data_IF_020567532967
#
_entry.id   IF_020567532967
#
_cell.length_a   1.000
_cell.length_b   1.000
_cell.length_c   1.000
_cell.angle_alpha   90.00
_cell.angle_beta   90.00
_cell.angle_gamma   90.00
#
_symmetry.space_group_name_H-M   'P 1'
#
loop_
_entity.id
_entity.type
_entity.pdbx_description
1 polymer ?
2 non-polymer ?
3 water ?
#
# COMPACT_ATOMS: atom_id res chain seq x y z
N UNK A 1 -15.58 -3.39 -23.37
CA UNK A 1 -14.81 -2.25 -22.87
C UNK A 1 -13.44 -2.72 -22.38
N UNK A 2 -12.43 -1.86 -22.50
CA UNK A 2 -11.06 -2.26 -22.17
C UNK A 2 -10.85 -2.44 -20.67
N UNK A 3 -9.96 -3.37 -20.32
CA UNK A 3 -9.61 -3.62 -18.93
C UNK A 3 -8.17 -3.20 -18.66
N UNK A 4 -7.90 -2.63 -17.48
CA UNK A 4 -6.51 -2.35 -17.14
C UNK A 4 -5.84 -3.66 -16.74
N UNK A 5 -4.51 -3.65 -16.73
CA UNK A 5 -3.75 -4.79 -16.25
C UNK A 5 -2.99 -4.37 -15.00
N UNK A 6 -3.50 -4.80 -13.85
CA UNK A 6 -2.86 -4.47 -12.60
C UNK A 6 -1.47 -5.08 -12.52
N UNK A 7 -0.55 -4.34 -11.91
CA UNK A 7 0.77 -4.86 -11.59
C UNK A 7 0.68 -5.66 -10.31
N UNK A 8 1.45 -6.75 -10.19
CA UNK A 8 1.50 -7.48 -8.94
C UNK A 8 2.90 -7.56 -8.39
N UNK A 9 2.99 -7.70 -7.07
CA UNK A 9 4.25 -7.70 -6.35
C UNK A 9 4.16 -8.62 -5.15
N UNK A 10 5.34 -9.03 -4.67
CA UNK A 10 5.52 -9.34 -3.27
C UNK A 10 6.20 -8.10 -2.69
N UNK A 11 5.72 -7.62 -1.55
CA UNK A 11 6.29 -6.43 -0.95
C UNK A 11 6.96 -6.78 0.35
N UNK A 12 8.22 -6.41 0.46
CA UNK A 12 9.01 -6.67 1.64
C UNK A 12 9.35 -5.38 2.38
N UNK A 13 9.71 -5.55 3.64
CA UNK A 13 10.12 -4.46 4.50
C UNK A 13 11.55 -4.81 4.91
N UNK A 14 12.06 -4.17 5.95
CA UNK A 14 13.40 -4.47 6.44
C UNK A 14 13.55 -5.93 6.81
N UNK A 15 14.76 -6.45 6.68
CA UNK A 15 15.14 -7.76 7.19
C UNK A 15 14.31 -8.91 6.63
N UNK A 16 13.94 -8.79 5.36
CA UNK A 16 13.22 -9.83 4.63
C UNK A 16 11.78 -10.06 5.11
N UNK A 17 11.27 -9.17 5.96
CA UNK A 17 9.87 -9.25 6.38
C UNK A 17 9.01 -8.96 5.17
N UNK A 18 7.83 -9.58 5.12
CA UNK A 18 6.93 -9.44 3.98
C UNK A 18 5.55 -8.99 4.43
N UNK A 19 4.84 -8.31 3.55
CA UNK A 19 3.45 -7.93 3.81
C UNK A 19 2.52 -9.12 3.60
N UNK A 20 1.55 -9.26 4.51
CA UNK A 20 0.59 -10.34 4.42
C UNK A 20 -0.69 -9.87 5.11
N UNK A 21 -1.74 -10.68 5.02
CA UNK A 21 -2.99 -10.30 5.66
C UNK A 21 -3.59 -11.41 6.51
N UNK A 22 -4.18 -11.02 7.63
CA UNK A 22 -4.92 -11.95 8.49
C UNK A 22 -5.96 -11.13 9.23
N UNK A 23 -7.18 -11.67 9.34
CA UNK A 23 -8.24 -11.06 10.10
C UNK A 23 -8.48 -9.60 9.72
N UNK A 24 -8.43 -9.34 8.42
CA UNK A 24 -8.79 -8.05 7.87
C UNK A 24 -7.76 -6.95 8.07
N UNK A 25 -6.55 -7.32 8.45
CA UNK A 25 -5.48 -6.34 8.67
C UNK A 25 -4.33 -6.60 7.71
N UNK A 26 -3.64 -5.53 7.33
CA UNK A 26 -2.42 -5.64 6.54
C UNK A 26 -1.22 -5.59 7.48
N UNK A 27 -0.47 -6.69 7.51
CA UNK A 27 0.57 -6.94 8.52
C UNK A 27 1.93 -7.09 7.84
N UNK A 28 2.98 -7.02 8.65
CA UNK A 28 4.34 -7.15 8.15
C UNK A 28 5.11 -8.09 9.06
N UNK A 29 5.75 -9.10 8.51
CA UNK A 29 6.54 -10.00 9.33
C UNK A 29 6.87 -11.26 8.58
N UNK A 30 6.90 -12.39 9.27
CA UNK A 30 7.03 -13.68 8.60
C UNK A 30 5.64 -14.25 8.44
N UNK A 31 5.09 -14.22 7.23
CA UNK A 31 3.70 -14.65 7.07
C UNK A 31 3.49 -16.08 7.57
N UNK A 32 4.42 -16.97 7.27
CA UNK A 32 4.27 -18.37 7.64
C UNK A 32 4.23 -18.56 9.15
N UNK A 33 5.01 -17.76 9.90
CA UNK A 33 4.99 -17.82 11.37
C UNK A 33 3.60 -17.46 11.92
N UNK A 34 2.85 -16.67 11.15
CA UNK A 34 1.49 -16.27 11.52
C UNK A 34 0.44 -17.04 10.71
N UNK A 35 0.82 -18.20 10.18
CA UNK A 35 -0.12 -19.11 9.53
C UNK A 35 -0.69 -18.55 8.22
N UNK A 36 0.12 -17.77 7.51
CA UNK A 36 -0.30 -17.10 6.29
C UNK A 36 0.79 -17.24 5.23
N UNK A 37 0.51 -16.73 4.04
CA UNK A 37 1.51 -16.61 2.98
C UNK A 37 1.72 -15.13 2.67
N UNK A 38 2.85 -14.81 2.05
CA UNK A 38 3.09 -13.45 1.61
C UNK A 38 2.00 -13.06 0.61
N UNK A 39 1.40 -11.88 0.79
CA UNK A 39 0.28 -11.49 -0.04
C UNK A 39 0.74 -11.02 -1.42
N UNK A 40 0.08 -11.52 -2.46
CA UNK A 40 0.32 -10.99 -3.80
C UNK A 40 -0.47 -9.69 -3.92
N UNK A 41 0.25 -8.57 -3.84
CA UNK A 41 -0.37 -7.26 -3.77
C UNK A 41 -0.38 -6.62 -5.14
N UNK A 42 -1.50 -6.03 -5.52
CA UNK A 42 -1.55 -5.41 -6.83
C UNK A 42 -1.70 -3.90 -6.78
N UNK A 43 -1.30 -3.25 -7.87
CA UNK A 43 -1.47 -1.82 -8.00
C UNK A 43 -2.03 -1.45 -9.35
N UNK A 44 -2.70 -0.31 -9.39
CA UNK A 44 -3.09 0.36 -10.63
C UNK A 44 -2.87 1.84 -10.43
N UNK A 45 -2.58 2.58 -11.51
CA UNK A 45 -2.41 4.03 -11.36
C UNK A 45 -3.74 4.74 -11.18
N UNK A 46 -3.72 5.81 -10.38
CA UNK A 46 -4.81 6.77 -10.36
C UNK A 46 -4.47 7.79 -11.44
N UNK A 47 -4.99 7.55 -12.63
CA UNK A 47 -4.86 8.50 -13.71
C UNK A 47 -5.77 9.65 -13.34
N UNK A 48 -5.29 10.88 -13.50
CA UNK A 48 -6.13 12.03 -13.25
C UNK A 48 -5.87 12.72 -11.93
N UNK A 49 -5.27 12.04 -10.96
CA UNK A 49 -4.95 12.76 -9.73
C UNK A 49 -3.81 13.76 -9.90
N UNK A 50 -2.63 13.27 -10.28
CA UNK A 50 -1.47 14.13 -10.47
C UNK A 50 -0.52 13.45 -11.44
N UNK A 51 -0.57 13.86 -12.71
CA UNK A 51 0.23 13.26 -13.77
C UNK A 51 1.73 13.52 -13.59
N UNK A 52 2.10 14.37 -12.63
CA UNK A 52 3.51 14.67 -12.37
C UNK A 52 4.14 13.71 -11.34
N UNK A 53 3.30 12.97 -10.63
CA UNK A 53 3.79 11.98 -9.66
C UNK A 53 3.38 10.57 -10.08
N UNK A 54 3.44 9.61 -9.15
CA UNK A 54 3.05 8.23 -9.44
C UNK A 54 1.98 7.77 -8.46
N UNK A 55 0.77 8.32 -8.59
CA UNK A 55 -0.32 7.89 -7.70
C UNK A 55 -0.81 6.49 -8.05
N UNK A 56 -0.96 5.64 -7.04
CA UNK A 56 -1.42 4.27 -7.23
C UNK A 56 -2.44 3.88 -6.16
N UNK A 57 -3.20 2.82 -6.48
CA UNK A 57 -4.02 2.11 -5.52
C UNK A 57 -3.28 0.83 -5.13
N UNK A 58 -3.54 0.33 -3.93
CA UNK A 58 -2.91 -0.88 -3.39
C UNK A 58 -3.97 -1.89 -2.99
N UNK A 59 -3.98 -3.05 -3.62
CA UNK A 59 -4.99 -4.06 -3.35
C UNK A 59 -4.45 -5.40 -2.92
N UNK A 60 -5.26 -6.13 -2.16
CA UNK A 60 -4.94 -7.49 -1.76
C UNK A 60 -6.01 -8.42 -2.32
N UNK A 61 -5.75 -9.72 -2.25
CA UNK A 61 -6.72 -10.74 -2.66
C UNK A 61 -7.28 -10.49 -4.06
N UNK A 62 -6.37 -10.41 -5.02
CA UNK A 62 -6.73 -10.20 -6.41
C UNK A 62 -7.32 -8.82 -6.63
N UNK A 63 -6.97 -7.89 -5.75
CA UNK A 63 -7.51 -6.55 -5.84
C UNK A 63 -8.93 -6.39 -5.30
N UNK A 64 -9.41 -7.36 -4.53
CA UNK A 64 -10.78 -7.30 -4.03
C UNK A 64 -10.94 -6.38 -2.83
N UNK A 65 -9.85 -6.15 -2.10
CA UNK A 65 -9.88 -5.24 -0.95
C UNK A 65 -8.67 -4.32 -1.08
N UNK A 66 -8.88 -3.02 -0.84
CA UNK A 66 -7.83 -2.04 -1.06
C UNK A 66 -7.56 -1.19 0.16
N UNK A 67 -6.33 -0.69 0.25
CA UNK A 67 -5.88 0.08 1.40
C UNK A 67 -6.40 1.50 1.33
N UNK A 68 -6.95 1.97 2.44
CA UNK A 68 -7.52 3.32 2.51
C UNK A 68 -7.04 4.08 3.73
N UNK A 69 -6.99 5.40 3.62
CA UNK A 69 -6.79 6.24 4.79
C UNK A 69 -8.12 6.49 5.48
N UNK A 70 -8.05 6.63 6.78
CA UNK A 70 -9.21 7.07 7.55
C UNK A 70 -8.76 8.18 8.51
N UNK A 71 -9.48 9.30 8.46
CA UNK A 71 -9.17 10.45 9.30
C UNK A 71 -9.65 10.23 10.73
N UNK A 72 -8.79 10.56 11.69
CA UNK A 72 -9.16 10.57 13.10
C UNK A 72 -8.67 11.88 13.71
N UNK A 73 -9.08 12.17 14.93
CA UNK A 73 -8.62 13.38 15.61
C UNK A 73 -7.13 13.32 15.97
N UNK A 74 -6.56 12.12 15.88
CA UNK A 74 -5.13 11.93 16.12
C UNK A 74 -4.38 11.75 14.81
N UNK A 75 -5.00 12.16 13.70
CA UNK A 75 -4.35 12.02 12.41
C UNK A 75 -4.82 10.79 11.66
N UNK A 76 -4.29 10.60 10.44
CA UNK A 76 -4.81 9.52 9.61
C UNK A 76 -4.27 8.16 10.00
N UNK A 77 -5.10 7.14 9.83
CA UNK A 77 -4.64 5.77 9.94
C UNK A 77 -5.06 5.02 8.67
N UNK A 78 -4.77 3.73 8.65
CA UNK A 78 -4.96 2.91 7.48
C UNK A 78 -5.85 1.73 7.80
N UNK A 79 -6.66 1.34 6.82
CA UNK A 79 -7.38 0.08 6.91
C UNK A 79 -7.69 -0.45 5.53
N UNK A 80 -7.87 -1.76 5.45
CA UNK A 80 -8.34 -2.40 4.23
C UNK A 80 -9.84 -2.23 4.14
N UNK A 81 -10.36 -1.97 2.95
CA UNK A 81 -11.80 -1.83 2.77
C UNK A 81 -12.31 -2.70 1.62
N UNK A 82 -13.60 -3.03 1.70
CA UNK A 82 -14.26 -3.86 0.70
C UNK A 82 -14.65 -3.04 -0.53
N UNK A 83 -13.62 -2.57 -1.22
CA UNK A 83 -13.77 -1.82 -2.45
C UNK A 83 -12.69 -2.42 -3.33
N UNK A 84 -13.03 -2.84 -4.54
CA UNK A 84 -12.02 -3.47 -5.37
C UNK A 84 -11.27 -2.47 -6.25
N UNK A 85 -10.11 -2.88 -6.74
CA UNK A 85 -9.17 -1.95 -7.34
C UNK A 85 -9.66 -1.43 -8.71
N UNK A 86 -10.50 -2.21 -9.37
CA UNK A 86 -11.10 -1.75 -10.61
C UNK A 86 -12.18 -0.70 -10.36
N UNK A 87 -12.90 -0.84 -9.25
CA UNK A 87 -13.85 0.19 -8.83
C UNK A 87 -13.16 1.53 -8.57
N UNK A 88 -11.94 1.49 -8.04
CA UNK A 88 -11.13 2.70 -7.80
C UNK A 88 -10.58 3.26 -9.11
N UNK A 89 -10.08 2.37 -9.97
CA UNK A 89 -9.51 2.78 -11.25
C UNK A 89 -10.52 3.53 -12.11
N UNK A 90 -11.79 3.15 -12.00
CA UNK A 90 -12.86 3.71 -12.83
C UNK A 90 -13.67 4.75 -12.05
N UNK A 91 -13.22 5.10 -10.86
CA UNK A 91 -13.95 6.00 -9.99
C UNK A 91 -13.60 7.47 -10.14
N UNK A 92 -13.92 8.26 -9.12
CA UNK A 92 -13.64 9.68 -9.15
C UNK A 92 -12.91 10.16 -7.90
N UNK A 93 -13.32 11.32 -7.39
CA UNK A 93 -12.64 11.94 -6.25
C UNK A 93 -12.65 11.07 -4.99
N UNK A 94 -13.65 10.21 -4.84
CA UNK A 94 -13.72 9.32 -3.69
C UNK A 94 -12.51 8.38 -3.64
N UNK A 95 -11.84 8.18 -4.77
CA UNK A 95 -10.68 7.30 -4.83
C UNK A 95 -9.41 7.92 -4.25
N UNK A 96 -9.43 9.23 -4.00
CA UNK A 96 -8.23 9.90 -3.49
C UNK A 96 -7.80 9.34 -2.13
N UNK A 97 -8.80 8.98 -1.32
CA UNK A 97 -8.59 8.38 0.00
C UNK A 97 -7.83 7.02 -0.05
N UNK A 98 -7.88 6.39 -1.21
CA UNK A 98 -7.24 5.10 -1.47
C UNK A 98 -5.95 5.26 -2.27
N UNK A 99 -5.51 6.49 -2.50
CA UNK A 99 -4.38 6.75 -3.38
C UNK A 99 -3.09 7.04 -2.62
N UNK A 100 -2.00 6.44 -3.08
CA UNK A 100 -0.68 6.65 -2.49
C UNK A 100 0.30 7.01 -3.60
N UNK A 101 1.15 8.00 -3.33
CA UNK A 101 2.19 8.37 -4.27
C UNK A 101 3.39 7.46 -4.06
N UNK A 102 3.78 6.75 -5.11
CA UNK A 102 4.87 5.80 -5.06
C UNK A 102 6.16 6.48 -5.52
N UNK A 103 7.19 6.46 -4.70
CA UNK A 103 8.46 7.06 -5.07
C UNK A 103 9.62 6.17 -4.68
N UNK A 104 10.77 6.40 -5.31
CA UNK A 104 11.99 5.68 -4.97
C UNK A 104 12.74 6.34 -3.84
N UNK A 105 13.37 5.50 -3.02
CA UNK A 105 14.34 5.99 -2.07
C UNK A 105 15.48 5.03 -2.29
N UNK A 106 16.38 5.39 -3.19
CA UNK A 106 17.43 4.48 -3.62
C UNK A 106 16.80 3.23 -4.19
N UNK A 107 17.08 2.10 -3.57
CA UNK A 107 16.56 0.82 -4.03
C UNK A 107 15.22 0.46 -3.37
N UNK A 108 14.70 1.35 -2.54
CA UNK A 108 13.41 1.10 -1.89
C UNK A 108 12.32 1.98 -2.49
N UNK A 109 11.09 1.71 -2.08
CA UNK A 109 9.97 2.55 -2.43
C UNK A 109 9.32 3.09 -1.17
N UNK A 110 8.79 4.30 -1.28
CA UNK A 110 8.01 4.90 -0.21
C UNK A 110 6.64 5.23 -0.77
N UNK A 111 5.64 5.23 0.10
CA UNK A 111 4.26 5.45 -0.30
C UNK A 111 3.64 6.55 0.55
N UNK A 112 3.33 7.67 -0.09
CA UNK A 112 2.78 8.83 0.60
C UNK A 112 1.28 8.92 0.38
N UNK A 113 0.52 9.10 1.46
CA UNK A 113 -0.93 9.22 1.36
C UNK A 113 -1.33 10.46 0.58
N UNK A 114 -2.05 10.30 -0.53
CA UNK A 114 -2.51 11.45 -1.31
C UNK A 114 -3.49 12.31 -0.53
N UNK A 115 -4.30 11.68 0.31
CA UNK A 115 -5.28 12.40 1.12
C UNK A 115 -4.64 13.14 2.28
N UNK A 116 -3.43 12.74 2.65
CA UNK A 116 -2.71 13.32 3.79
C UNK A 116 -1.23 13.54 3.44
N UNK A 117 -0.96 14.58 2.65
CA UNK A 117 0.42 14.87 2.23
C UNK A 117 1.39 14.91 3.41
N UNK A 118 2.55 14.30 3.25
CA UNK A 118 3.54 14.28 4.32
C UNK A 118 3.46 13.03 5.18
N UNK A 119 2.41 12.23 5.00
CA UNK A 119 2.24 11.00 5.75
C UNK A 119 2.57 9.80 4.87
N UNK A 120 3.41 8.89 5.39
CA UNK A 120 3.96 7.79 4.63
C UNK A 120 3.66 6.45 5.28
N UNK A 121 3.48 5.43 4.45
CA UNK A 121 3.38 4.05 4.92
C UNK A 121 4.58 3.72 5.80
N UNK A 122 4.33 3.07 6.93
CA UNK A 122 5.35 2.83 7.93
C UNK A 122 5.22 1.41 8.46
N UNK A 123 6.35 0.73 8.63
CA UNK A 123 6.31 -0.63 9.14
C UNK A 123 5.97 -0.62 10.62
N UNK A 124 5.47 -1.74 11.13
CA UNK A 124 5.06 -1.86 12.54
C UNK A 124 6.26 -1.94 13.47
N UNK A 125 6.06 -1.51 14.71
CA UNK A 125 7.07 -1.62 15.75
C UNK A 125 6.69 -2.70 16.76
N UNK A 126 5.47 -3.23 16.64
CA UNK A 126 4.98 -4.28 17.55
C UNK A 126 4.52 -5.49 16.76
N UNK A 127 4.61 -6.70 17.35
CA UNK A 127 4.09 -7.89 16.68
C UNK A 127 2.60 -7.74 16.36
N UNK A 128 2.22 -8.14 15.14
CA UNK A 128 0.81 -8.15 14.71
C UNK A 128 0.17 -6.77 14.65
N UNK A 129 0.99 -5.73 14.65
CA UNK A 129 0.50 -4.36 14.45
C UNK A 129 0.30 -4.12 12.96
N UNK A 130 -0.86 -3.56 12.58
CA UNK A 130 -1.04 -3.29 11.14
C UNK A 130 -0.07 -2.21 10.63
N UNK A 131 0.13 -2.17 9.32
CA UNK A 131 0.88 -1.07 8.73
C UNK A 131 0.35 0.26 9.25
N UNK A 132 1.26 1.22 9.42
CA UNK A 132 0.95 2.51 10.01
C UNK A 132 1.19 3.63 9.01
N UNK A 133 0.76 4.84 9.38
CA UNK A 133 1.18 6.06 8.70
C UNK A 133 2.03 6.87 9.66
N UNK A 134 3.09 7.49 9.13
CA UNK A 134 3.95 8.34 9.95
C UNK A 134 4.29 9.60 9.18
N UNK A 135 4.41 10.72 9.90
CA UNK A 135 4.76 11.98 9.26
C UNK A 135 6.27 12.16 9.26
N UNK A 136 6.90 11.78 8.16
CA UNK A 136 8.35 11.70 8.08
C UNK A 136 8.91 12.71 7.08
N UNK A 137 9.90 13.47 7.52
CA UNK A 137 10.61 14.40 6.64
C UNK A 137 11.78 13.64 6.02
N UNK A 138 12.85 13.47 6.80
CA UNK A 138 14.03 12.74 6.35
C UNK A 138 13.70 11.25 6.21
N UNK A 139 13.86 10.69 4.99
CA UNK A 139 13.53 9.27 4.75
C UNK A 139 14.31 8.32 5.66
N UNK A 140 13.67 7.25 6.12
CA UNK A 140 14.31 6.29 7.02
C UNK A 140 13.84 4.88 6.70
N UNK A 141 14.46 3.89 7.35
CA UNK A 141 14.12 2.50 7.15
C UNK A 141 12.66 2.19 7.51
N UNK A 142 12.07 2.99 8.39
CA UNK A 142 10.69 2.75 8.80
C UNK A 142 9.69 2.91 7.65
N UNK A 143 10.05 3.67 6.62
CA UNK A 143 9.12 3.93 5.52
C UNK A 143 9.56 3.30 4.20
N UNK A 144 10.60 2.46 4.25
CA UNK A 144 11.15 1.86 3.04
C UNK A 144 10.61 0.46 2.79
N UNK A 145 9.99 0.26 1.64
CA UNK A 145 9.47 -1.03 1.26
C UNK A 145 10.15 -1.48 -0.01
N UNK A 146 10.14 -2.79 -0.26
CA UNK A 146 10.81 -3.34 -1.42
C UNK A 146 9.79 -4.06 -2.28
N UNK A 147 9.58 -3.54 -3.48
CA UNK A 147 8.58 -4.10 -4.38
C UNK A 147 9.26 -5.06 -5.32
N UNK A 148 8.84 -6.32 -5.30
CA UNK A 148 9.39 -7.32 -6.19
C UNK A 148 8.30 -7.71 -7.18
N UNK A 149 8.41 -7.20 -8.40
CA UNK A 149 7.32 -7.32 -9.36
C UNK A 149 7.20 -8.72 -9.93
N UNK A 150 5.97 -9.22 -9.95
CA UNK A 150 5.65 -10.53 -10.49
C UNK A 150 4.75 -10.48 -11.72
N UNK A 151 4.10 -9.34 -11.96
CA UNK A 151 3.19 -9.20 -13.09
C UNK A 151 3.10 -7.72 -13.48
#
# INVERSE_FOLDING_TARGET
SSLPMARYYIIKYADQKALYTRDGQLLVGDPVADNCCAEKICTLPNRGLDRTKVPIFLGIQGGSRCLACVETEEGPSLQLEDVNIEELYKGGEEATRFTFFQSSSGSAFRLEAAAWPGWFLCGPAEPQQPVQLTKESEPSARTKFYFEQSW
#
